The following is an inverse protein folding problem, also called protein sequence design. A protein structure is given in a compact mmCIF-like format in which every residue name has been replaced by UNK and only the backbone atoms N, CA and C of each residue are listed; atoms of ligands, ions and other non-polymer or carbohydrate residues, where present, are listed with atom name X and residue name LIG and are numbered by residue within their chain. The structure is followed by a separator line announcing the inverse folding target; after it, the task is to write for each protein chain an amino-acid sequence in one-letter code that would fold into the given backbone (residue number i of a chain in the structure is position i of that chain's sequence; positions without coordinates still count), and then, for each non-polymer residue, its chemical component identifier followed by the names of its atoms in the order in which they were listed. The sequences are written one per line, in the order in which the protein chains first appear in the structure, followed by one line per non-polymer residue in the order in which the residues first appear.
data_IF_891427114976
#
_entry.id   IF_891427114976
#
_cell.length_a   1.000
_cell.length_b   1.000
_cell.length_c   1.000
_cell.angle_alpha   90.00
_cell.angle_beta   90.00
_cell.angle_gamma   90.00
#
_symmetry.space_group_name_H-M   'P 1'
#
loop_
_entity.id
_entity.type
_entity.pdbx_description
1 polymer ?
#
# COMPACT_ATOMS: atom_id res chain seq x y z
N UNK A 1 -7.72 4.74 3.74
CA UNK A 1 -6.63 5.27 3.61
C UNK A 1 -5.90 5.64 2.33
N UNK A 2 -5.98 6.89 2.15
CA UNK A 2 -5.28 7.86 0.61
C UNK A 2 -3.90 8.43 0.97
N UNK A 3 -2.87 8.37 0.29
CA UNK A 3 -1.61 9.32 0.10
C UNK A 3 -1.05 9.54 -0.99
N UNK A 4 -1.14 10.75 -1.14
CA UNK A 4 -0.63 11.36 -2.34
C UNK A 4 0.63 12.02 -2.03
N UNK A 5 1.23 12.17 -2.61
CA UNK A 5 2.85 12.46 -2.84
C UNK A 5 3.48 12.78 -4.16
N UNK A 6 4.77 13.41 -4.50
CA UNK A 6 5.28 13.70 -5.26
C UNK A 6 6.77 13.54 -4.92
N UNK A 7 7.48 12.25 -5.81
CA UNK A 7 8.82 11.94 -6.02
C UNK A 7 9.79 12.91 -6.12
N UNK A 8 11.11 12.91 -6.05
CA UNK A 8 12.00 14.17 -6.63
C UNK A 8 12.39 14.74 -7.77
N UNK A 9 11.38 13.79 -8.82
CA UNK A 9 11.32 13.86 -10.46
C UNK A 9 9.94 15.00 -10.56
N UNK A 10 9.23 15.26 -9.47
CA UNK A 10 7.87 15.74 -9.59
C UNK A 10 6.53 14.31 -10.19
N UNK A 11 7.14 13.52 -9.94
CA UNK A 11 6.12 12.35 -10.89
C UNK A 11 4.93 12.28 -9.54
N UNK A 12 3.63 11.92 -9.29
CA UNK A 12 2.97 12.04 -8.85
C UNK A 12 2.86 10.36 -7.87
N UNK A 13 2.77 10.44 -6.90
CA UNK A 13 2.91 8.64 -6.10
C UNK A 13 2.05 9.23 -5.54
N UNK A 14 0.74 7.89 -5.70
CA UNK A 14 -0.19 7.57 -4.96
C UNK A 14 -0.57 6.12 -4.63
N UNK A 15 -1.11 6.11 -3.14
CA UNK A 15 -1.30 5.61 -2.80
C UNK A 15 -2.92 5.15 -1.89
N UNK A 16 -3.58 3.88 -2.01
CA UNK A 16 -5.25 3.73 -1.18
C UNK A 16 -4.99 2.54 -0.81
N UNK A 17 -5.74 2.26 0.20
CA UNK A 17 -5.53 1.27 1.11
C UNK A 17 -7.52 1.32 1.26
N UNK A 18 -7.79 0.02 1.38
CA UNK A 18 -9.36 -0.20 1.15
C UNK A 18 -10.15 -1.50 1.50
N UNK A 19 -10.81 -1.43 2.55
CA UNK A 19 -11.90 -2.66 2.87
C UNK A 19 -11.66 -3.13 1.35
N UNK A 20 -11.69 -4.84 1.01
CA UNK A 20 -12.55 -5.01 -0.01
C UNK A 20 -12.95 -6.43 0.50
N UNK A 21 -14.19 -7.05 -0.63
CA UNK A 21 -15.10 -8.11 -0.50
C UNK A 21 -15.01 -8.69 -1.78
N UNK A 22 -14.09 -9.71 -1.40
CA UNK A 22 -14.41 -10.73 -2.62
C UNK A 22 -13.77 -12.18 -2.82
N UNK A 23 -15.48 -12.79 -3.13
CA UNK A 23 -15.98 -13.96 -2.92
C UNK A 23 -15.18 -15.13 -3.36
N UNK A 24 -13.95 -14.97 -4.32
CA UNK A 24 -13.37 -16.43 -4.66
C UNK A 24 -11.71 -15.71 -4.41
N UNK A 25 -11.75 -14.89 -3.44
CA UNK A 25 -10.59 -14.67 -2.75
C UNK A 25 -10.48 -14.77 -1.23
N UNK A 26 -11.30 -15.57 -0.21
CA UNK A 26 -11.62 -15.42 1.17
C UNK A 26 -10.36 -15.04 1.89
N UNK A 27 -10.64 -14.28 2.76
CA UNK A 27 -9.64 -13.71 4.09
C UNK A 27 -8.76 -12.95 3.15
N UNK A 28 -9.08 -12.20 1.88
CA UNK A 28 -7.76 -11.52 1.40
C UNK A 28 -9.01 -9.97 1.20
N UNK A 29 -8.92 -9.35 2.64
CA UNK A 29 -9.86 -8.37 2.64
C UNK A 29 -9.34 -7.11 2.74
N UNK A 30 -8.04 -6.49 2.69
CA UNK A 30 -7.52 -5.52 2.36
C UNK A 30 -6.62 -5.21 1.03
N UNK A 31 -7.08 -4.56 -0.09
CA UNK A 31 -7.09 -3.82 -1.08
C UNK A 31 -5.97 -2.85 -1.17
N UNK A 32 -5.15 -3.04 -1.59
CA UNK A 32 -4.17 -1.67 -1.50
C UNK A 32 -3.47 -1.61 -3.30
N UNK A 33 -3.79 -0.18 -3.30
CA UNK A 33 -3.18 0.19 -4.64
C UNK A 33 -2.10 1.40 -4.72
N UNK A 34 -1.16 0.93 -5.51
CA UNK A 34 -0.19 1.89 -5.87
C UNK A 34 0.03 2.64 -7.00
N UNK A 35 0.32 3.95 -7.30
CA UNK A 35 0.58 4.26 -8.33
C UNK A 35 1.11 5.45 -8.78
N UNK A 36 2.51 4.88 -9.70
CA UNK A 36 3.40 5.98 -10.00
C UNK A 36 3.72 6.12 -11.26
N UNK A 37 3.84 7.18 -11.58
CA UNK A 37 4.18 7.58 -13.25
C UNK A 37 3.57 6.40 -13.99
N UNK A 38 3.37 5.68 -15.24
CA UNK A 38 2.74 5.45 -15.97
C UNK A 38 2.30 3.64 -15.10
N UNK A 39 2.99 2.98 -13.79
CA UNK A 39 2.64 1.77 -13.16
C UNK A 39 2.04 1.77 -11.98
N UNK A 40 1.33 0.80 -12.41
CA UNK A 40 0.18 0.90 -11.47
C UNK A 40 0.21 -0.80 -11.12
N UNK A 41 -0.25 -0.53 -9.04
CA UNK A 41 -0.03 -2.46 -8.82
C UNK A 41 -1.36 -2.25 -7.78
N UNK A 42 -1.88 -3.50 -7.84
CA UNK A 42 -3.12 -3.79 -7.22
C UNK A 42 -2.60 -4.97 -6.33
N UNK A 43 -3.08 -5.22 -5.15
CA UNK A 43 -2.79 -6.50 -4.59
C UNK A 43 -4.08 -6.28 -3.60
N UNK A 44 -4.56 -7.35 -3.25
CA UNK A 44 -5.32 -7.67 -2.24
C UNK A 44 -4.88 -8.71 -1.01
N UNK A 45 -4.92 -8.44 0.26
CA UNK A 45 -4.02 -8.83 1.42
C UNK A 45 -4.58 -9.70 2.24
N UNK A 46 -4.32 -10.41 2.79
CA UNK A 46 -5.01 -10.83 4.26
C UNK A 46 -4.79 -9.65 5.23
N UNK A 47 -5.71 -9.71 6.39
CA UNK A 47 -5.53 -9.10 7.58
C UNK A 47 -4.05 -9.29 8.11
N UNK A 48 -3.77 -9.89 8.29
CA UNK A 48 -2.18 -10.58 8.36
C UNK A 48 -0.88 -10.36 7.82
N UNK A 49 -1.08 -10.13 6.52
CA UNK A 49 0.34 -9.55 5.22
C UNK A 49 0.06 -8.20 5.15
N UNK A 50 -1.31 -7.84 5.31
CA UNK A 50 -1.32 -6.18 5.92
C UNK A 50 -0.52 -5.52 6.81
N UNK A 51 -1.26 -6.64 8.14
CA UNK A 51 0.29 -6.32 9.19
C UNK A 51 0.80 -5.95 8.58
N UNK A 52 1.68 -7.04 8.79
CA UNK A 52 3.39 -7.37 8.45
C UNK A 52 4.07 -6.33 7.20
N UNK A 53 3.06 -6.08 6.55
CA UNK A 53 3.82 -4.77 5.36
C UNK A 53 3.80 -3.69 6.54
N UNK A 54 2.56 -3.31 6.75
CA UNK A 54 2.72 -1.91 7.34
C UNK A 54 4.05 -2.10 8.44
N UNK A 55 3.91 -2.90 9.39
CA UNK A 55 5.14 -2.73 10.18
C UNK A 55 6.28 -2.48 9.79
N UNK A 56 6.78 -3.54 8.46
CA UNK A 56 8.15 -3.26 7.63
C UNK A 56 7.95 -2.11 7.08
N UNK A 57 6.81 -1.28 6.67
CA UNK A 57 7.24 0.32 6.11
C UNK A 57 7.46 1.14 7.29
N UNK A 58 6.78 0.98 8.19
CA UNK A 58 6.74 1.63 9.81
C UNK A 58 8.03 1.61 10.36
N UNK A 59 8.86 0.26 10.29
CA UNK A 59 10.45 -0.07 10.62
C UNK A 59 11.25 0.96 9.66
N UNK A 60 11.14 1.12 7.98
CA UNK A 60 12.07 1.33 7.25
C UNK A 60 12.30 3.15 7.18
N UNK A 61 10.60 3.16 7.72
CA UNK A 61 10.60 5.07 7.99
C UNK A 61 11.30 5.34 9.53
N UNK A 62 11.46 5.07 10.07
CA UNK A 62 12.25 4.94 11.59
C UNK A 62 13.58 5.07 10.99
N UNK A 63 14.42 3.53 10.41
CA UNK A 63 15.75 3.57 10.58
C UNK A 63 16.27 4.58 9.54
N UNK A 64 15.12 5.25 8.94
CA UNK A 64 16.28 6.39 7.76
C UNK A 64 15.86 7.00 8.57
N UNK A 65 14.92 7.56 9.56
CA UNK A 65 14.91 8.86 10.77
C UNK A 65 16.26 8.97 11.33
N UNK A 66 16.21 7.82 11.49
CA UNK A 66 17.26 8.07 12.70
C UNK A 66 18.75 8.47 12.41
#
# INVERSE_FOLDING_TARGET
MNMISKDPLGEAIRAHVYPAAIVHEPGRIVGIELHHDSKDIALLLTADEAGELGDALLKGAKELRA
#
